data_IF_289033746279
#
_entry.id   IF_289033746279
#
_cell.length_a   1.000
_cell.length_b   1.000
_cell.length_c   1.000
_cell.angle_alpha   90.00
_cell.angle_beta   90.00
_cell.angle_gamma   90.00
#
_symmetry.space_group_name_H-M   'P 1'
#
loop_
_entity.id
_entity.type
_entity.pdbx_description
1 polymer ?
#
# COMPACT_ATOMS: atom_id res chain seq x y z
N UNK A 1 -29.66 -6.06 -56.25
CA UNK A 1 -29.39 -4.26 -56.22
C UNK A 1 -30.21 -4.00 -55.02
N UNK A 2 -29.34 -3.04 -54.06
CA UNK A 2 -30.25 -2.34 -52.78
C UNK A 2 -30.69 -3.45 -51.71
N UNK A 3 -29.48 -3.03 -50.66
CA UNK A 3 -29.48 -2.03 -49.95
C UNK A 3 -28.43 -2.03 -48.23
N UNK A 4 -27.67 -1.93 -47.76
CA UNK A 4 -27.24 -1.86 -46.32
C UNK A 4 -27.86 -0.75 -45.62
N UNK A 5 -27.98 -0.82 -44.39
CA UNK A 5 -27.96 0.24 -43.58
C UNK A 5 -26.60 -0.91 -42.44
N UNK A 6 -25.66 -0.85 -41.83
CA UNK A 6 -24.95 -0.17 -41.09
C UNK A 6 -25.69 0.27 -40.11
N UNK A 7 -25.54 -0.38 -38.62
CA UNK A 7 -26.24 0.00 -37.60
C UNK A 7 -25.07 0.34 -36.71
N UNK A 8 -24.82 1.50 -35.99
CA UNK A 8 -23.52 1.87 -35.44
C UNK A 8 -23.56 1.61 -33.54
N UNK A 9 -21.89 1.07 -33.74
CA UNK A 9 -21.16 0.40 -32.63
C UNK A 9 -21.65 1.68 -31.84
N UNK A 10 -22.23 2.40 -30.91
CA UNK A 10 -22.24 3.21 -29.80
C UNK A 10 -22.60 3.13 -28.38
N UNK A 11 -21.88 3.21 -27.60
CA UNK A 11 -22.78 3.75 -25.75
C UNK A 11 -21.55 3.42 -25.51
N UNK A 12 -21.12 4.99 -25.05
CA UNK A 12 -20.00 5.01 -24.29
C UNK A 12 -19.61 5.09 -22.43
N UNK A 13 -18.64 4.71 -21.81
CA UNK A 13 -18.48 4.07 -20.75
C UNK A 13 -19.55 4.73 -19.10
N UNK A 14 -19.85 3.74 -18.50
CA UNK A 14 -20.34 3.94 -16.93
C UNK A 14 -19.50 3.28 -15.85
N UNK A 15 -18.45 4.39 -15.66
CA UNK A 15 -18.01 3.89 -14.11
C UNK A 15 -19.37 4.03 -13.01
N UNK A 16 -18.81 2.37 -12.57
CA UNK A 16 -19.67 1.96 -11.10
C UNK A 16 -18.22 2.27 -10.53
N UNK A 17 -17.83 3.31 -9.50
CA UNK A 17 -17.43 4.05 -8.13
C UNK A 17 -18.26 2.79 -7.08
N UNK A 18 -17.36 2.31 -6.42
CA UNK A 18 -17.69 1.83 -5.03
C UNK A 18 -18.15 0.55 -5.16
N UNK A 19 -17.99 -0.70 -4.74
CA UNK A 19 -17.49 -0.89 -3.54
C UNK A 19 -16.35 -2.21 -3.31
N UNK A 20 -14.99 -1.82 -3.45
CA UNK A 20 -14.39 -2.78 -3.11
C UNK A 20 -14.50 -3.28 -1.43
N UNK A 21 -15.16 -4.42 -1.33
CA UNK A 21 -15.73 -5.10 -0.18
C UNK A 21 -13.96 -4.55 1.37
N UNK A 22 -14.67 -4.15 2.26
CA UNK A 22 -14.31 -3.58 3.40
C UNK A 22 -13.47 -5.26 3.79
N UNK A 23 -12.61 -5.46 3.78
CA UNK A 23 -12.09 -6.40 4.18
C UNK A 23 -11.01 -6.20 5.80
N UNK A 24 -11.68 -5.93 6.69
CA UNK A 24 -11.14 -5.82 8.09
C UNK A 24 -10.20 -6.99 7.83
N UNK A 25 -8.60 -7.46 8.33
CA UNK A 25 -8.20 -8.15 8.68
C UNK A 25 -8.32 -8.54 10.26
N UNK A 26 -8.72 -9.41 10.75
CA UNK A 26 -8.82 -9.76 11.74
C UNK A 26 -7.41 -10.12 12.78
N UNK A 27 -7.08 -9.05 13.44
CA UNK A 27 -5.78 -9.03 14.25
C UNK A 27 -5.62 -10.05 14.88
N UNK A 28 -5.31 -11.57 14.80
CA UNK A 28 -5.20 -12.95 15.73
C UNK A 28 -3.76 -12.22 16.36
N UNK A 29 -4.28 -11.90 17.76
CA UNK A 29 -2.85 -11.78 18.57
C UNK A 29 -2.02 -12.96 18.95
N UNK A 30 -1.10 -13.35 17.86
CA UNK A 30 0.13 -14.16 17.93
C UNK A 30 1.16 -13.36 19.05
N UNK A 31 1.74 -14.03 19.03
CA UNK A 31 3.08 -13.47 19.79
C UNK A 31 4.29 -12.50 18.70
N UNK A 32 4.41 -11.39 19.82
CA UNK A 32 4.85 -10.63 18.57
C UNK A 32 6.33 -10.51 18.75
N UNK A 33 6.78 -11.07 17.09
CA UNK A 33 7.99 -10.43 16.25
C UNK A 33 7.55 -9.08 15.83
N UNK A 34 7.07 -8.19 16.33
CA UNK A 34 6.06 -6.45 16.35
C UNK A 34 7.05 -5.58 15.83
N UNK A 35 8.45 -5.93 15.33
CA UNK A 35 9.30 -4.75 15.31
C UNK A 35 8.49 -4.22 13.93
N UNK A 36 8.61 -5.23 12.72
CA UNK A 36 8.60 -4.98 11.28
C UNK A 36 7.08 -4.91 11.20
N UNK A 37 6.29 -5.30 11.64
CA UNK A 37 4.78 -5.67 11.05
C UNK A 37 4.12 -4.28 11.69
N UNK A 38 4.75 -3.88 13.20
CA UNK A 38 4.60 -2.19 12.50
C UNK A 38 4.83 -1.39 11.94
N UNK A 39 6.32 -1.59 11.50
CA UNK A 39 6.79 -0.68 10.66
C UNK A 39 6.13 -0.56 9.44
N UNK A 40 5.36 -1.44 9.07
CA UNK A 40 4.82 -2.21 7.80
C UNK A 40 3.29 -1.49 7.88
N UNK A 41 2.86 -1.58 9.07
CA UNK A 41 1.60 -1.07 9.26
C UNK A 41 1.41 0.76 9.08
N UNK A 42 2.23 1.24 9.88
CA UNK A 42 2.58 2.67 9.66
C UNK A 42 3.31 3.19 8.55
N UNK A 43 3.70 2.59 7.48
CA UNK A 43 4.02 2.68 6.27
C UNK A 43 2.76 2.73 5.48
N UNK A 44 2.32 1.49 5.42
CA UNK A 44 0.53 1.79 5.13
C UNK A 44 0.04 2.76 5.25
N UNK A 45 -0.05 3.07 6.72
CA UNK A 45 -0.79 4.81 7.02
C UNK A 45 -0.37 5.80 6.06
N UNK A 46 0.77 5.91 6.36
CA UNK A 46 1.50 7.16 5.31
C UNK A 46 0.77 7.22 3.71
N UNK A 47 0.97 6.32 3.30
CA UNK A 47 0.27 6.28 1.53
C UNK A 47 -1.31 5.68 1.56
N UNK A 48 -1.85 5.26 2.97
CA UNK A 48 -3.17 5.62 2.79
C UNK A 48 -4.07 6.17 1.88
N UNK A 49 -4.01 7.68 1.55
CA UNK A 49 -4.60 8.47 0.67
C UNK A 49 -3.95 8.13 -0.75
N UNK A 50 -2.65 7.21 -0.85
CA UNK A 50 -2.44 7.36 -2.42
C UNK A 50 -2.70 6.05 -2.89
N UNK A 51 -2.60 5.96 -4.42
CA UNK A 51 -2.59 4.44 -5.01
C UNK A 51 -1.19 4.08 -4.74
N UNK A 52 -0.88 2.61 -5.05
CA UNK A 52 0.23 1.85 -5.10
C UNK A 52 1.37 2.41 -6.24
N UNK A 53 0.63 2.98 -7.26
CA UNK A 53 1.24 3.68 -8.63
C UNK A 53 2.00 4.83 -8.17
N UNK A 54 1.20 5.94 -7.26
CA UNK A 54 1.78 6.96 -7.10
C UNK A 54 2.86 6.90 -6.25
N UNK A 55 2.51 6.38 -4.90
CA UNK A 55 3.27 5.57 -3.84
C UNK A 55 4.94 5.48 -4.36
N UNK A 56 5.07 4.91 -5.65
CA UNK A 56 5.74 4.41 -5.69
C UNK A 56 6.61 5.32 -6.99
N UNK A 57 6.05 5.95 -7.47
CA UNK A 57 6.87 7.36 -8.03
C UNK A 57 7.18 7.75 -7.47
N UNK A 58 6.50 8.60 -6.18
CA UNK A 58 6.89 9.20 -5.19
C UNK A 58 8.27 9.28 -4.53
N UNK A 59 8.45 7.78 -4.11
CA UNK A 59 10.03 7.53 -3.56
C UNK A 59 10.87 6.72 -4.96
N UNK A 60 10.24 6.54 -6.06
CA UNK A 60 11.23 6.63 -6.90
C UNK A 60 11.84 4.88 -7.06
N UNK A 61 10.49 3.94 -6.36
CA UNK A 61 10.62 2.72 -6.80
C UNK A 61 9.66 2.12 -7.70
N UNK A 62 10.12 0.50 -7.75
CA UNK A 62 9.28 0.05 -8.39
C UNK A 62 7.71 -0.70 -7.55
N UNK A 63 6.37 -0.42 -8.54
CA UNK A 63 4.92 -0.74 -7.83
C UNK A 63 5.18 -2.00 -7.08
N UNK A 64 6.11 -2.78 -8.11
CA UNK A 64 5.83 -4.47 -7.58
C UNK A 64 6.87 -4.60 -5.98
N UNK A 65 7.79 -4.00 -5.98
CA UNK A 65 8.92 -3.86 -5.58
C UNK A 65 8.43 -3.70 -4.43
N UNK A 66 8.05 -2.19 -3.95
CA UNK A 66 6.90 -1.60 -3.13
C UNK A 66 5.65 -2.24 -2.08
N UNK A 67 5.24 -3.01 -3.59
CA UNK A 67 4.02 -3.90 -2.69
C UNK A 67 4.50 -5.14 -2.12
N UNK A 68 5.25 -6.14 -2.48
CA UNK A 68 5.77 -6.99 -1.44
C UNK A 68 6.54 -6.47 0.15
N UNK A 69 7.26 -4.67 -0.17
CA UNK A 69 7.42 -4.65 1.39
C UNK A 69 6.32 -4.31 1.92
N UNK A 70 5.17 -3.63 1.31
CA UNK A 70 3.66 -3.08 2.24
C UNK A 70 3.10 -4.47 2.77
N UNK A 71 3.57 -5.51 1.66
CA UNK A 71 1.86 -6.50 1.93
C UNK A 71 2.70 -8.33 2.12
N UNK A 72 4.02 -7.85 1.78
CA UNK A 72 4.77 -9.33 1.57
C UNK A 72 5.09 -9.88 3.19
N UNK A 73 5.47 -11.21 3.44
CA UNK A 73 5.88 -11.87 4.62
C UNK A 73 7.46 -11.45 5.00
N UNK A 74 8.18 -10.24 3.94
CA UNK A 74 9.43 -10.05 4.29
C UNK A 74 9.70 -8.84 5.09
N UNK A 75 11.16 -8.49 4.49
CA UNK A 75 12.02 -7.22 5.66
C UNK A 75 11.12 -6.26 5.14
N UNK A 76 11.02 -5.21 5.79
CA UNK A 76 11.06 -3.67 5.04
C UNK A 76 12.93 -3.35 4.62
N UNK A 77 12.54 -2.66 3.26
CA UNK A 77 14.13 -2.14 3.45
C UNK A 77 14.18 -0.97 3.77
N UNK A 78 15.69 -0.81 4.52
CA UNK A 78 16.22 0.33 5.02
C UNK A 78 15.64 1.71 4.14
N UNK A 79 15.83 1.56 2.53
CA UNK A 79 15.70 2.45 1.58
C UNK A 79 14.22 2.76 1.34
N UNK A 80 13.10 2.23 1.69
CA UNK A 80 11.76 2.28 1.81
C UNK A 80 11.22 3.15 2.99
N UNK A 81 12.29 3.25 3.96
CA UNK A 81 12.22 3.87 5.87
C UNK A 81 12.61 4.71 5.26
N UNK A 82 13.78 5.18 4.57
CA UNK A 82 14.67 6.54 4.27
C UNK A 82 13.61 6.98 3.70
N UNK A 83 13.48 6.46 2.35
CA UNK A 83 12.49 7.27 1.50
C UNK A 83 11.46 7.78 2.10
N UNK A 84 10.73 7.13 2.88
CA UNK A 84 9.44 7.60 3.64
C UNK A 84 9.74 8.81 4.56
N UNK A 85 10.97 8.67 5.55
CA UNK A 85 11.40 9.57 6.44
C UNK A 85 11.43 10.92 5.49
N UNK A 86 12.35 11.22 4.73
CA UNK A 86 12.25 12.09 3.85
C UNK A 86 11.45 12.57 2.88
N UNK A 87 10.60 11.64 1.97
CA UNK A 87 9.84 12.40 0.93
C UNK A 87 8.71 12.61 1.57
N UNK A 88 8.48 12.48 3.20
CA UNK A 88 6.69 12.21 3.71
C UNK A 88 7.14 13.28 4.98
N UNK A 89 8.25 13.62 5.46
CA UNK A 89 8.30 14.43 6.69
C UNK A 89 8.33 13.86 7.67
N UNK A 90 7.75 11.93 7.62
CA UNK A 90 7.72 11.56 8.84
C UNK A 90 8.87 11.49 9.85
N UNK A 91 8.11 11.49 11.34
CA UNK A 91 9.34 10.93 12.36
C UNK A 91 9.76 9.87 12.33
N UNK A 92 11.35 9.58 12.39
CA UNK A 92 11.70 8.37 12.56
C UNK A 92 11.36 7.56 14.07
N UNK A 93 11.63 8.33 15.29
CA UNK A 93 10.70 7.88 16.27
C UNK A 93 9.15 7.32 16.10
N UNK A 94 8.05 8.13 15.27
CA UNK A 94 7.13 7.64 15.07
C UNK A 94 7.26 6.72 14.31
N UNK A 95 7.47 6.26 13.65
CA UNK A 95 7.68 4.86 12.48
C UNK A 95 8.38 3.67 13.10
N UNK A 96 9.22 4.02 13.73
CA UNK A 96 10.13 2.61 14.29
C UNK A 96 10.12 2.64 15.66
N UNK A 97 8.67 3.33 16.44
CA UNK A 97 8.15 3.26 17.42
C UNK A 97 8.29 1.19 17.52
N UNK A 98 8.76 0.95 18.89
CA UNK A 98 8.47 -0.53 19.50
C UNK A 98 9.23 -1.17 18.89
N UNK A 99 10.28 -0.98 17.80
CA UNK A 99 11.52 -1.84 16.88
C UNK A 99 11.76 -2.27 18.09
N UNK A 100 12.95 -3.20 18.02
CA UNK A 100 13.65 -3.69 19.25
C UNK A 100 13.11 -3.87 20.35
N UNK A 101 11.92 -3.72 21.28
CA UNK A 101 11.85 -3.74 22.07
C UNK A 101 11.40 -5.44 22.48
N UNK A 102 12.45 -6.41 23.14
CA UNK A 102 11.93 -7.74 23.85
C UNK A 102 10.84 -7.04 24.22
N UNK A 103 9.33 -7.81 24.91
CA UNK A 103 8.61 -8.05 25.34
C UNK A 103 9.43 -8.96 26.46
N UNK A 104 9.31 -8.29 27.84
CA UNK A 104 9.85 -8.70 29.02
C UNK A 104 8.58 -9.58 29.23
N UNK A 105 8.28 -10.75 29.58
CA UNK A 105 7.91 -11.98 29.91
C UNK A 105 8.04 -11.88 31.79
#
# INVERSE_FOLDING_TARGET
MAKRPSAAASRKPRVRRDTLGRARPAARAGIWDGSVDGVRLRLNQVYADQTLAEAARDIGMNSETLRRQLAGPGVVSLELVMATLVMRGVSAEWLLRGVGRRARR
#
